data_IF_490144660404
#
_entry.id   IF_490144660404
#
_cell.length_a   1.000
_cell.length_b   1.000
_cell.length_c   1.000
_cell.angle_alpha   90.00
_cell.angle_beta   90.00
_cell.angle_gamma   90.00
#
_symmetry.space_group_name_H-M   'P 1'
#
loop_
_entity.id
_entity.type
_entity.pdbx_description
1 polymer ?
#
# COMPACT_ATOMS: atom_id res chain seq x y z
N UNK A 1 37.87 -9.06 -0.08
CA UNK A 1 37.81 -7.67 0.27
C UNK A 1 36.40 -7.22 0.06
N UNK A 2 36.05 -6.85 0.91
CA UNK A 2 34.29 -6.47 0.62
C UNK A 2 34.70 -5.17 -0.68
N UNK A 3 35.65 -4.32 -0.23
CA UNK A 3 35.92 -3.11 -1.48
C UNK A 3 35.44 -3.67 -2.97
N UNK A 4 35.59 -5.03 -3.17
CA UNK A 4 35.63 -5.26 -4.43
C UNK A 4 34.43 -5.67 -5.26
N UNK A 5 33.32 -5.61 -4.07
CA UNK A 5 31.53 -5.60 -4.38
C UNK A 5 31.10 -3.83 -4.76
N UNK A 6 30.69 -3.73 -5.56
CA UNK A 6 29.87 -2.77 -6.46
C UNK A 6 29.12 -2.48 -5.05
N UNK A 7 27.90 -1.70 -4.87
CA UNK A 7 26.88 -1.26 -3.84
C UNK A 7 25.86 -1.52 -4.66
N UNK A 8 25.72 -1.91 -5.91
CA UNK A 8 24.33 -2.63 -6.51
C UNK A 8 24.59 -4.30 -6.11
N UNK A 9 25.87 -4.67 -6.17
CA UNK A 9 25.91 -6.11 -6.29
C UNK A 9 25.77 -6.38 -4.25
N UNK A 10 26.55 -5.59 -3.70
CA UNK A 10 26.24 -5.82 -2.21
C UNK A 10 24.52 -5.46 -2.09
N UNK A 11 23.60 -4.21 -2.51
CA UNK A 11 22.27 -4.44 -1.78
C UNK A 11 21.97 -5.77 -2.76
N UNK A 12 22.16 -6.38 -4.00
CA UNK A 12 21.29 -7.68 -4.22
C UNK A 12 21.81 -8.64 -3.27
N UNK A 13 23.29 -8.81 -2.68
CA UNK A 13 23.59 -9.76 -2.13
C UNK A 13 22.74 -9.60 -0.73
N UNK A 14 22.31 -8.61 -0.09
CA UNK A 14 21.47 -8.21 1.19
C UNK A 14 19.95 -8.85 1.16
N UNK A 15 19.67 -8.66 -0.01
CA UNK A 15 18.15 -8.47 -0.63
C UNK A 15 17.69 -10.28 -0.72
N UNK A 16 18.84 -10.87 -0.66
CA UNK A 16 18.66 -12.51 -0.91
C UNK A 16 18.79 -13.02 0.48
N UNK A 17 19.35 -12.58 1.39
CA UNK A 17 19.73 -12.93 2.72
C UNK A 17 18.88 -12.37 3.89
N UNK A 18 18.23 -10.99 3.27
CA UNK A 18 17.10 -10.58 4.31
C UNK A 18 16.37 -11.74 5.25
N UNK A 19 15.83 -11.79 6.28
CA UNK A 19 14.90 -12.50 7.20
C UNK A 19 13.66 -12.08 7.02
N UNK A 20 12.84 -12.45 7.13
CA UNK A 20 11.20 -11.65 6.84
C UNK A 20 10.74 -10.64 7.78
N UNK A 21 11.82 -10.26 8.91
CA UNK A 21 11.56 -9.64 9.78
C UNK A 21 11.96 -7.89 9.32
N UNK A 22 13.30 -8.47 8.62
CA UNK A 22 14.17 -7.45 7.59
C UNK A 22 13.19 -7.02 6.60
N UNK A 23 12.77 -8.00 5.94
CA UNK A 23 11.47 -7.33 4.81
C UNK A 23 10.74 -6.53 5.02
N UNK A 24 10.46 -6.80 6.20
CA UNK A 24 9.15 -6.41 6.53
C UNK A 24 9.64 -4.50 7.61
N UNK A 25 10.89 -4.32 8.22
CA UNK A 25 10.91 -3.42 8.21
C UNK A 25 11.37 -2.49 7.09
N UNK A 26 12.16 -3.05 5.72
CA UNK A 26 12.38 -2.09 4.99
C UNK A 26 11.29 -1.79 4.06
N UNK A 27 9.85 -2.93 4.31
CA UNK A 27 8.93 -2.63 3.87
C UNK A 27 7.94 -1.35 4.44
N UNK A 28 8.03 -1.21 5.60
CA UNK A 28 7.65 -0.51 6.80
C UNK A 28 7.89 1.34 6.61
N UNK A 29 9.78 1.39 6.11
CA UNK A 29 10.18 2.34 5.99
C UNK A 29 9.82 2.91 4.17
N UNK A 30 9.40 2.36 3.51
CA UNK A 30 8.84 2.83 2.25
C UNK A 30 7.28 3.23 2.23
N UNK A 31 6.59 2.81 3.41
CA UNK A 31 5.22 3.38 3.53
C UNK A 31 5.15 5.00 3.35
N UNK A 32 4.46 5.55 2.89
CA UNK A 32 4.31 7.00 2.30
C UNK A 32 2.87 7.41 3.42
N UNK A 33 2.14 8.17 4.05
CA UNK A 33 0.66 8.40 4.27
C UNK A 33 0.59 9.64 3.12
N UNK A 34 -0.54 9.65 2.40
CA UNK A 34 -1.02 10.56 1.04
C UNK A 34 -2.41 10.82 1.76
N UNK A 35 -2.64 12.15 1.18
CA UNK A 35 -4.59 12.42 1.57
C UNK A 35 -5.18 11.65 0.63
N UNK A 36 -6.34 11.44 0.98
CA UNK A 36 -7.63 10.30 0.47
C UNK A 36 -7.29 11.18 -0.82
N UNK A 37 -7.72 12.61 -1.13
CA UNK A 37 -8.10 13.15 -2.65
C UNK A 37 -7.17 12.88 -3.35
N UNK A 38 -5.86 12.28 -3.03
CA UNK A 38 -5.11 12.05 -4.09
C UNK A 38 -5.15 10.24 -4.53
N UNK A 39 -5.70 10.08 -4.15
CA UNK A 39 -5.76 8.23 -4.30
C UNK A 39 -6.73 8.29 -5.50
N UNK A 40 -6.80 7.57 -6.82
CA UNK A 40 -7.22 7.66 -8.01
C UNK A 40 -7.94 5.91 -7.92
N UNK A 41 -8.74 4.90 -8.25
CA UNK A 41 -9.01 4.42 -8.72
C UNK A 41 -8.15 3.92 -10.20
N UNK A 42 -8.08 2.36 -10.54
CA UNK A 42 -7.44 1.87 -11.58
C UNK A 42 -8.32 2.07 -13.06
N UNK A 43 -8.16 2.61 -13.71
CA UNK A 43 -8.81 3.44 -14.84
C UNK A 43 -9.18 2.49 -15.50
N UNK A 44 -8.46 1.08 -15.89
CA UNK A 44 -8.76 0.29 -16.78
C UNK A 44 -10.07 -0.66 -16.33
N UNK A 45 -10.03 -0.79 -15.17
CA UNK A 45 -10.82 -1.76 -14.30
C UNK A 45 -10.77 -1.46 -12.75
N UNK A 46 -11.94 -0.59 -12.67
CA UNK A 46 -12.59 0.24 -11.89
C UNK A 46 -13.10 -0.76 -10.55
N UNK A 47 -12.64 -0.99 -9.32
CA UNK A 47 -13.60 -1.70 -8.25
C UNK A 47 -14.55 -1.29 -8.33
N UNK A 48 -15.67 -1.65 -8.25
CA UNK A 48 -17.11 -1.84 -7.55
C UNK A 48 -17.44 -2.62 -6.70
N UNK A 49 -18.38 -1.96 -6.15
CA UNK A 49 -18.67 -3.05 -4.72
C UNK A 49 -20.81 -2.83 -4.83
N UNK A 50 -20.99 -4.02 -5.15
CA UNK A 50 -22.40 -4.11 -5.10
C UNK A 50 -23.20 -4.52 -4.41
N UNK A 51 -22.58 -4.73 -3.24
CA UNK A 51 -22.94 -5.13 -2.13
C UNK A 51 -22.36 -5.88 -1.02
N UNK A 52 -22.84 -4.73 0.27
CA UNK A 52 -21.75 -5.40 1.11
C UNK A 52 -21.60 -7.10 1.47
N UNK A 53 -20.65 -7.74 1.90
CA UNK A 53 -20.33 -9.05 2.17
C UNK A 53 -19.47 -9.47 3.45
N UNK A 54 -20.49 -10.41 4.20
CA UNK A 54 -19.47 -10.27 5.55
C UNK A 54 -17.87 -10.10 6.00
N UNK A 55 -17.32 -10.90 4.58
CA UNK A 55 -15.75 -10.00 4.76
C UNK A 55 -15.40 -8.54 4.62
N UNK A 56 -16.32 -7.74 3.71
CA UNK A 56 -16.05 -6.63 3.26
C UNK A 56 -16.44 -5.78 5.18
N UNK A 57 -17.88 -6.24 5.42
CA UNK A 57 -17.97 -5.46 6.71
C UNK A 57 -17.18 -6.00 8.11
N UNK A 58 -16.80 -6.61 8.30
CA UNK A 58 -15.73 -7.12 8.86
C UNK A 58 -14.34 -6.32 8.79
N UNK A 59 -13.82 -6.11 7.41
CA UNK A 59 -12.64 -4.94 7.19
C UNK A 59 -12.93 -3.58 7.28
N UNK A 60 -13.88 -3.51 6.84
CA UNK A 60 -14.93 -2.42 7.71
C UNK A 60 -14.24 -1.98 9.21
N UNK A 61 -15.00 -2.98 9.55
CA UNK A 61 -15.30 -2.52 11.15
C UNK A 61 -13.79 -2.49 12.18
N UNK A 62 -12.62 -3.36 10.84
CA UNK A 62 -11.40 -3.31 11.23
C UNK A 62 -10.58 -2.09 11.08
N UNK A 63 -10.56 -1.55 9.84
CA UNK A 63 -10.33 -0.43 9.76
C UNK A 63 -10.55 1.00 10.70
N UNK A 64 -12.16 0.93 10.62
CA UNK A 64 -12.50 1.70 11.34
C UNK A 64 -11.85 1.82 12.90
N UNK A 65 -11.49 0.73 13.58
CA UNK A 65 -11.02 0.86 15.03
C UNK A 65 -9.65 0.78 14.98
N UNK A 66 -8.87 0.38 14.21
CA UNK A 66 -7.62 -0.11 13.72
C UNK A 66 -6.68 0.99 13.11
N UNK A 67 -7.55 1.46 11.60
CA UNK A 67 -7.25 1.98 10.70
C UNK A 67 -6.67 0.79 9.51
N UNK A 68 -6.14 1.19 8.46
CA UNK A 68 -5.64 0.31 7.42
C UNK A 68 -4.07 0.09 8.06
N UNK A 69 -4.12 -1.42 8.62
CA UNK A 69 -2.87 -2.36 8.84
C UNK A 69 -2.05 -2.39 7.63
N UNK A 70 -2.65 -2.50 6.66
CA UNK A 70 -1.26 -2.83 5.29
C UNK A 70 -1.65 -1.80 4.15
N UNK A 71 -0.71 -1.19 3.95
CA UNK A 71 -0.57 -0.52 2.68
C UNK A 71 -1.10 -0.67 1.74
N UNK A 72 -1.60 0.25 0.88
CA UNK A 72 -2.49 0.37 -0.44
C UNK A 72 -0.92 -0.14 -1.28
N UNK A 73 -1.23 -0.09 -2.49
CA UNK A 73 0.53 -0.11 -3.25
C UNK A 73 -0.26 0.73 -4.54
N UNK A 74 0.15 1.94 -4.90
CA UNK A 74 0.12 2.82 -6.13
C UNK A 74 1.50 2.84 -6.58
N UNK A 75 0.76 3.54 -8.11
CA UNK A 75 1.51 4.53 -8.88
C UNK A 75 1.40 5.60 -9.00
N UNK A 76 2.57 6.20 -9.29
CA UNK A 76 2.18 8.01 -9.76
C UNK A 76 1.15 8.12 -11.04
N UNK A 77 0.44 8.96 -11.07
CA UNK A 77 0.27 9.14 -12.09
C UNK A 77 0.51 10.56 -12.94
N UNK A 78 0.18 10.59 -14.44
CA UNK A 78 0.70 11.76 -14.65
C UNK A 78 -0.10 12.69 -14.99
N UNK A 79 -1.19 12.65 -14.16
CA UNK A 79 -2.14 13.87 -14.14
C UNK A 79 -1.98 14.53 -12.71
N UNK A 80 -0.90 14.02 -12.08
CA UNK A 80 -1.20 14.09 -10.16
C UNK A 80 -1.75 12.95 -10.04
N UNK A 81 -1.30 12.54 -8.39
CA UNK A 81 -1.42 12.18 -7.29
C UNK A 81 -1.36 10.66 -7.56
N UNK A 82 -1.91 9.43 -7.32
CA UNK A 82 -1.44 8.07 -7.36
C UNK A 82 -3.27 7.45 -7.72
N UNK A 83 -2.95 6.06 -8.38
CA UNK A 83 -3.53 5.42 -9.02
C UNK A 83 -3.54 3.97 -8.18
N UNK A 84 -4.27 2.93 -7.85
CA UNK A 84 -3.99 2.00 -6.85
C UNK A 84 -4.32 1.12 -7.56
N UNK A 85 -3.15 0.39 -7.29
CA UNK A 85 -2.67 -1.20 -8.51
C UNK A 85 -3.35 -2.20 -7.44
N UNK A 86 -3.09 -1.88 -5.97
CA UNK A 86 -3.76 -2.82 -5.30
C UNK A 86 -3.96 -2.54 -3.60
N UNK A 87 -5.12 -3.02 -3.49
CA UNK A 87 -6.03 -2.71 -1.96
C UNK A 87 -7.66 -1.98 -2.25
N UNK A 88 -7.90 -2.03 -3.29
CA UNK A 88 -9.21 -1.24 -3.30
C UNK A 88 -10.07 -1.37 -2.52
N UNK A 89 -10.51 -2.59 -2.15
CA UNK A 89 -11.15 -2.95 -1.20
C UNK A 89 -10.76 -2.24 0.21
N UNK A 90 -9.76 -2.13 0.54
CA UNK A 90 -9.04 -1.23 1.66
C UNK A 90 -9.42 0.46 1.53
N UNK A 91 -8.96 0.78 0.37
CA UNK A 91 -9.39 2.15 0.19
C UNK A 91 -10.65 2.41 0.19
N UNK A 92 -11.73 1.69 -0.52
CA UNK A 92 -13.09 1.47 -0.48
C UNK A 92 -13.73 1.35 1.31
N UNK A 93 -13.28 0.69 1.76
CA UNK A 93 -13.75 0.76 3.47
C UNK A 93 -13.08 1.86 3.97
N UNK A 94 -12.08 2.82 4.10
CA UNK A 94 -11.35 3.69 4.57
C UNK A 94 -12.37 4.82 4.20
N UNK A 95 -13.19 5.12 2.93
CA UNK A 95 -13.55 6.11 2.56
C UNK A 95 -14.97 6.02 3.19
N UNK A 96 -15.61 5.04 3.16
CA UNK A 96 -16.71 4.53 3.90
C UNK A 96 -17.10 5.37 5.28
N UNK A 97 -15.98 4.57 5.89
CA UNK A 97 -15.44 5.45 7.55
C UNK A 97 -15.11 6.69 7.48
N UNK A 98 -14.20 7.23 6.41
CA UNK A 98 -14.30 8.75 6.86
C UNK A 98 -12.72 9.00 7.07
N UNK A 99 -11.93 8.21 6.47
CA UNK A 99 -10.19 8.07 6.94
C UNK A 99 -10.29 9.22 6.06
N UNK A 100 -9.01 10.49 6.42
CA UNK A 100 -8.89 11.53 5.41
C UNK A 100 -7.11 11.07 5.02
N UNK A 101 -6.65 9.99 5.44
CA UNK A 101 -5.29 9.70 4.55
C UNK A 101 -5.12 8.51 4.85
N UNK A 102 -4.62 7.79 3.57
CA UNK A 102 -3.93 6.41 3.27
C UNK A 102 -2.64 6.09 3.23
N UNK A 103 -2.39 5.20 4.24
CA UNK A 103 -0.88 4.21 3.86
C UNK A 103 -0.86 3.68 2.89
N UNK A 104 0.90 4.28 1.67
CA UNK A 104 0.63 3.87 0.85
C UNK A 104 2.29 3.13 0.38
N UNK A 105 2.37 2.64 -1.08
CA UNK A 105 4.00 1.91 -1.74
C UNK A 105 3.64 2.20 -2.42
N UNK A 106 4.55 3.19 -2.86
CA UNK A 106 4.57 3.63 -4.24
C UNK A 106 5.37 3.12 -5.46
#
# INVERSE_FOLDING_TARGET
MASKLSGIELTRYDDLFKTDAEREADRQERIQIVPAAEIFPYSRQPYTIDRPTPDLVRLMDSIEHIGIAEPLIVRPRDAGGYEIISGHRRDYCAKVVGLDTRPVIV
#
